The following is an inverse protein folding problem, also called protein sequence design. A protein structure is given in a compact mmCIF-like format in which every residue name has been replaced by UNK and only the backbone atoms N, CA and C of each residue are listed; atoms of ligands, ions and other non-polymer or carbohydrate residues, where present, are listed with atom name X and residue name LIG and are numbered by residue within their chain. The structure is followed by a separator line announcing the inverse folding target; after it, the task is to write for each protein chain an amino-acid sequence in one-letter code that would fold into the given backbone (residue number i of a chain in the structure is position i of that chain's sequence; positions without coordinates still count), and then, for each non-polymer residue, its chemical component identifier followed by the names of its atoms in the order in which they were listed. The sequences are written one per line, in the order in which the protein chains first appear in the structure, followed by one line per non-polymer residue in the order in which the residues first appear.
data_IF_990504347333
#
_entry.id   IF_990504347333
#
_cell.length_a   1.000
_cell.length_b   1.000
_cell.length_c   1.000
_cell.angle_alpha   90.00
_cell.angle_beta   90.00
_cell.angle_gamma   90.00
#
_symmetry.space_group_name_H-M   'P 1'
#
loop_
_entity.id
_entity.type
_entity.pdbx_description
1 polymer ?
#
# COMPACT_ATOMS: atom_id res chain seq x y z
N UNK A 1 -16.42 -0.04 -22.91
CA UNK A 1 -17.03 -1.13 -22.19
C UNK A 1 -16.54 -0.69 -20.29
N UNK A 2 -17.48 -0.97 -19.71
CA UNK A 2 -16.60 -0.56 -18.44
C UNK A 2 -16.11 -1.66 -17.68
N UNK A 3 -15.34 -1.27 -16.72
CA UNK A 3 -13.98 -2.15 -16.37
C UNK A 3 -14.80 -2.94 -15.35
N UNK A 4 -14.21 -4.16 -15.28
CA UNK A 4 -14.78 -5.37 -14.58
C UNK A 4 -13.27 -5.51 -13.06
N UNK A 5 -14.11 -5.26 -11.99
CA UNK A 5 -13.44 -5.07 -10.65
C UNK A 5 -13.96 -6.58 -9.83
N UNK A 6 -12.95 -6.48 -9.10
CA UNK A 6 -13.49 -7.10 -8.20
C UNK A 6 -13.49 -6.41 -6.79
N UNK A 7 -13.94 -6.93 -6.22
CA UNK A 7 -14.71 -5.75 -4.87
C UNK A 7 -15.04 -6.55 -3.59
N UNK A 8 -15.00 -7.13 -2.40
CA UNK A 8 -15.21 -6.95 -1.23
C UNK A 8 -16.03 -6.12 -0.53
N UNK A 9 -17.18 -6.24 -0.20
CA UNK A 9 -18.04 -5.08 0.48
C UNK A 9 -17.93 -5.67 1.52
N UNK A 10 -17.54 -5.51 2.86
CA UNK A 10 -17.56 -5.43 4.19
C UNK A 10 -18.61 -4.55 4.89
N UNK A 11 -19.43 -5.64 5.86
CA UNK A 11 -19.98 -5.21 6.71
C UNK A 11 -19.96 -5.56 8.02
N UNK A 12 -19.90 -4.57 9.44
CA UNK A 12 -19.76 -4.62 10.63
C UNK A 12 -20.93 -6.04 11.31
N UNK A 13 -22.31 -5.95 10.41
CA UNK A 13 -23.14 -6.55 11.11
C UNK A 13 -23.61 -8.26 10.69
N UNK A 14 -24.10 -8.78 11.40
CA UNK A 14 -24.38 -10.66 11.08
C UNK A 14 -25.12 -10.21 9.78
N UNK A 15 -25.36 -10.68 8.53
CA UNK A 15 -25.61 -11.18 7.23
C UNK A 15 -27.08 -11.69 7.41
N UNK A 16 -27.48 -12.23 8.67
CA UNK A 16 -29.06 -12.83 9.01
C UNK A 16 -29.82 -11.71 9.25
N UNK A 17 -28.94 -10.39 9.61
CA UNK A 17 -29.93 -9.26 10.10
C UNK A 17 -30.61 -8.31 8.59
N UNK A 18 -31.70 -9.43 8.43
CA UNK A 18 -32.48 -8.12 7.27
C UNK A 18 -32.88 -7.11 7.71
N UNK A 19 -33.36 -6.61 8.84
CA UNK A 19 -33.58 -4.99 9.52
C UNK A 19 -32.73 -4.40 9.40
N UNK A 20 -31.40 -4.58 9.45
CA UNK A 20 -30.45 -3.78 9.36
C UNK A 20 -30.53 -3.11 8.14
N UNK A 21 -30.74 -1.84 8.26
CA UNK A 21 -30.42 -0.97 6.81
C UNK A 21 -28.76 -0.76 5.97
N UNK A 22 -27.86 -0.75 7.06
CA UNK A 22 -26.93 -0.65 6.16
C UNK A 22 -26.43 -2.24 5.51
N UNK A 23 -27.15 -3.83 6.11
CA UNK A 23 -27.21 -4.60 5.67
C UNK A 23 -28.11 -4.79 4.03
N UNK A 24 -29.05 -3.95 4.10
CA UNK A 24 -30.37 -3.52 3.01
C UNK A 24 -29.40 -3.07 2.19
N UNK A 25 -28.90 -2.17 2.13
CA UNK A 25 -27.84 -1.37 1.28
C UNK A 25 -27.11 -1.71 0.51
N UNK A 26 -26.63 -2.54 1.61
CA UNK A 26 -25.33 -3.54 1.19
C UNK A 26 -25.71 -4.60 0.22
N UNK A 27 -26.75 -5.56 0.33
CA UNK A 27 -27.61 -6.46 -0.22
C UNK A 27 -27.84 -5.95 -2.00
N UNK A 28 -28.67 -4.70 -1.87
CA UNK A 28 -28.91 -3.79 -3.19
C UNK A 28 -27.99 -3.53 -4.28
N UNK A 29 -26.99 -3.07 -3.74
CA UNK A 29 -25.58 -2.64 -4.15
C UNK A 29 -24.70 -3.83 -4.73
N UNK A 30 -24.57 -4.48 -3.77
CA UNK A 30 -23.76 -5.76 -4.23
C UNK A 30 -24.36 -6.95 -5.61
N UNK A 31 -25.72 -6.67 -5.51
CA UNK A 31 -26.70 -7.54 -6.45
C UNK A 31 -26.46 -6.84 -7.65
N UNK A 32 -26.83 -5.49 -7.77
CA UNK A 32 -26.45 -4.76 -8.90
C UNK A 32 -24.56 -4.68 -9.47
N UNK A 33 -24.43 -4.67 -8.46
CA UNK A 33 -22.69 -4.68 -9.12
C UNK A 33 -22.33 -5.74 -9.67
N UNK A 34 -22.78 -6.92 -9.14
CA UNK A 34 -22.89 -8.49 -9.73
C UNK A 34 -23.39 -8.72 -11.17
N UNK A 35 -24.63 -8.32 -11.19
CA UNK A 35 -25.21 -8.25 -12.42
C UNK A 35 -24.56 -7.55 -13.54
N UNK A 36 -24.02 -6.10 -13.02
CA UNK A 36 -23.40 -5.08 -13.65
C UNK A 36 -22.11 -5.78 -14.51
N UNK A 37 -22.06 -7.36 -13.83
CA UNK A 37 -20.27 -7.75 -14.05
C UNK A 37 -19.43 -8.20 -13.42
N UNK A 38 -19.34 -7.27 -12.24
CA UNK A 38 -17.97 -7.24 -11.27
C UNK A 38 -18.26 -8.25 -10.43
N UNK A 39 -17.37 -9.06 -10.01
CA UNK A 39 -16.51 -10.41 -9.43
C UNK A 39 -17.28 -9.56 -7.63
N UNK A 40 -17.92 -9.78 -6.75
CA UNK A 40 -18.43 -8.93 -5.63
C UNK A 40 -18.75 -10.31 -4.07
N UNK A 41 -17.92 -10.02 -3.52
CA UNK A 41 -17.79 -10.57 -2.50
C UNK A 41 -18.49 -9.62 -0.79
N UNK A 42 -19.15 -10.64 -0.14
CA UNK A 42 -19.41 -9.97 0.60
C UNK A 42 -18.88 -10.91 2.04
N UNK A 43 -18.21 -9.52 2.71
CA UNK A 43 -17.18 -10.12 4.01
C UNK A 43 -18.36 -10.07 5.56
N UNK A 44 -19.23 -10.70 5.77
CA UNK A 44 -19.86 -10.15 6.87
C UNK A 44 -19.94 -11.38 8.46
N UNK A 45 -20.06 -10.88 9.43
CA UNK A 45 -20.75 -11.87 10.74
C UNK A 45 -21.15 -12.43 10.40
N UNK A 46 -21.61 -13.44 11.27
CA UNK A 46 -23.07 -14.62 11.04
C UNK A 46 -23.11 -14.99 12.21
N UNK A 47 -24.80 -15.82 12.47
CA UNK A 47 -25.02 -16.30 13.53
C UNK A 47 -24.54 -17.82 13.30
N UNK A 48 -24.56 -18.32 12.11
CA UNK A 48 -24.24 -19.60 12.22
C UNK A 48 -23.15 -20.38 11.90
N UNK A 49 -22.28 -20.92 12.82
CA UNK A 49 -21.03 -21.07 13.37
C UNK A 49 -20.93 -22.26 11.85
N UNK A 50 -21.48 -23.04 11.38
CA UNK A 50 -21.54 -23.63 9.96
C UNK A 50 -21.52 -22.97 8.97
N UNK A 51 -21.84 -22.10 8.35
CA UNK A 51 -21.51 -20.83 7.52
C UNK A 51 -19.80 -20.58 7.84
N UNK A 52 -19.79 -20.18 9.07
CA UNK A 52 -18.17 -19.96 9.36
C UNK A 52 -17.07 -20.71 8.75
N UNK A 53 -17.49 -21.79 8.89
CA UNK A 53 -16.43 -23.52 8.80
C UNK A 53 -16.37 -23.35 7.83
N UNK A 54 -17.41 -23.31 6.87
CA UNK A 54 -17.87 -23.42 5.60
C UNK A 54 -16.45 -22.44 4.74
N UNK A 55 -16.58 -21.58 5.12
CA UNK A 55 -15.88 -20.03 4.49
C UNK A 55 -14.82 -19.94 4.68
N UNK A 56 -14.59 -20.59 6.06
CA UNK A 56 -12.70 -20.96 6.72
C UNK A 56 -12.29 -22.09 5.51
N UNK A 57 -12.88 -23.09 5.31
CA UNK A 57 -12.91 -23.85 4.69
C UNK A 57 -12.27 -23.74 2.87
N UNK A 58 -13.30 -23.03 2.36
CA UNK A 58 -12.92 -22.69 1.40
C UNK A 58 -11.88 -21.40 0.92
N UNK A 59 -11.81 -20.84 1.59
CA UNK A 59 -10.69 -20.00 1.85
C UNK A 59 -9.47 -21.03 1.85
N UNK A 60 -9.53 -21.24 2.82
CA UNK A 60 -7.64 -22.30 2.46
C UNK A 60 -7.78 -23.13 1.16
N UNK A 61 -8.91 -23.77 0.93
CA UNK A 61 -9.57 -24.56 -0.41
C UNK A 61 -8.87 -23.98 -1.81
N UNK A 62 -8.96 -22.40 -1.53
CA UNK A 62 -8.40 -21.32 -2.42
C UNK A 62 -7.14 -21.09 -2.61
N UNK A 63 -6.24 -21.73 -1.68
CA UNK A 63 -4.67 -21.30 -1.97
C UNK A 63 -3.89 -21.40 -2.94
N UNK A 64 -4.11 -20.69 -3.87
CA UNK A 64 -3.06 -21.01 -5.40
C UNK A 64 -4.26 -20.97 -6.47
N UNK A 65 -5.84 -20.51 -5.97
CA UNK A 65 -7.20 -20.85 -6.77
C UNK A 65 -7.86 -19.28 -6.54
N UNK A 66 -7.03 -18.25 -6.60
CA UNK A 66 -8.70 -17.21 -6.19
C UNK A 66 -9.42 -17.06 -6.89
N UNK A 67 -9.44 -17.04 -8.26
CA UNK A 67 -10.92 -17.46 -8.92
C UNK A 67 -12.08 -18.08 -8.63
N UNK A 68 -11.63 -19.31 -7.81
CA UNK A 68 -12.35 -19.83 -6.96
C UNK A 68 -13.74 -19.31 -5.90
N UNK A 69 -13.13 -18.15 -4.99
CA UNK A 69 -13.55 -17.63 -4.08
C UNK A 69 -14.33 -16.40 -4.73
N UNK A 70 -13.86 -16.05 -5.48
CA UNK A 70 -14.75 -14.70 -6.47
C UNK A 70 -16.26 -15.16 -6.81
N UNK A 71 -16.03 -16.51 -7.42
CA UNK A 71 -17.34 -16.82 -8.01
C UNK A 71 -18.21 -17.37 -6.85
N UNK A 72 -19.40 -16.98 -6.83
CA UNK A 72 -20.68 -16.80 -6.69
C UNK A 72 -21.00 -18.09 -7.14
N UNK A 73 -22.56 -18.90 -6.82
CA UNK A 73 -22.90 -20.09 -6.90
C UNK A 73 -23.76 -19.41 -8.18
N UNK A 74 -23.86 -18.38 -8.84
CA UNK A 74 -24.03 -18.03 -10.09
C UNK A 74 -23.29 -16.60 -10.44
N UNK A 75 -23.29 -16.38 -11.63
CA UNK A 75 -22.17 -15.05 -11.67
C UNK A 75 -22.85 -14.09 -11.63
N UNK A 76 -24.16 -13.84 -11.50
CA UNK A 76 -24.70 -12.73 -11.35
C UNK A 76 -25.22 -12.33 -9.89
N UNK A 77 -24.53 -12.94 -8.86
CA UNK A 77 -24.70 -12.84 -7.35
C UNK A 77 -24.14 -13.02 -6.87
N UNK A 78 -23.45 -12.43 -5.27
CA UNK A 78 -22.58 -11.92 -4.61
C UNK A 78 -22.26 -12.96 -3.67
N UNK A 79 -20.97 -13.50 -4.00
CA UNK A 79 -20.65 -14.38 -2.83
C UNK A 79 -20.67 -13.96 -1.39
N UNK A 80 -21.41 -14.42 -0.36
CA UNK A 80 -21.26 -14.40 1.07
C UNK A 80 -20.04 -15.05 1.99
N UNK A 81 -18.75 -14.29 2.66
CA UNK A 81 -17.96 -15.08 3.17
C UNK A 81 -18.37 -15.01 4.92
N UNK A 82 -18.61 -15.50 5.55
CA UNK A 82 -19.05 -15.57 6.98
C UNK A 82 -17.87 -15.29 7.66
N UNK A 83 -16.94 -14.12 8.39
CA UNK A 83 -15.66 -14.21 8.69
C UNK A 83 -15.63 -14.77 9.91
N UNK A 84 -16.74 -14.39 10.98
CA UNK A 84 -16.88 -15.17 11.93
C UNK A 84 -18.19 -15.00 12.94
N UNK A 85 -18.16 -16.02 14.00
CA UNK A 85 -19.20 -16.29 14.92
C UNK A 85 -20.23 -15.10 15.89
N UNK A 86 -21.28 -14.39 15.66
CA UNK A 86 -22.10 -13.39 16.61
C UNK A 86 -22.19 -13.90 17.85
N UNK A 87 -21.48 -14.37 19.12
CA UNK A 87 -21.69 -14.72 19.84
C UNK A 87 -23.10 -13.97 20.90
N UNK A 88 -24.08 -14.38 21.20
CA UNK A 88 -25.15 -14.16 21.84
C UNK A 88 -24.79 -13.82 23.30
N UNK A 89 -24.67 -12.67 24.01
CA UNK A 89 -24.46 -12.49 25.46
C UNK A 89 -25.38 -12.69 26.63
N UNK A 90 -25.92 -13.96 26.23
CA UNK A 90 -26.63 -14.00 27.51
C UNK A 90 -26.61 -13.26 29.06
N UNK A 91 -27.15 -12.16 29.35
CA UNK A 91 -26.25 -11.37 30.52
C UNK A 91 -26.64 -10.04 31.02
N UNK A 92 -27.32 -9.88 31.40
CA UNK A 92 -28.17 -7.96 31.73
C UNK A 92 -27.31 -6.77 31.54
N UNK A 93 -27.47 -5.89 30.86
CA UNK A 93 -27.10 -4.74 30.34
C UNK A 93 -26.44 -4.26 28.85
N UNK A 94 -27.03 -3.95 27.91
CA UNK A 94 -26.57 -3.24 26.41
C UNK A 94 -25.44 -3.63 26.05
N UNK A 95 -24.88 -4.64 25.90
CA UNK A 95 -23.87 -5.08 25.20
C UNK A 95 -24.56 -5.78 23.78
N UNK A 96 -24.63 -5.37 22.51
CA UNK A 96 -24.87 -5.81 21.47
C UNK A 96 -23.35 -6.92 21.01
N UNK A 97 -24.21 -8.10 20.60
CA UNK A 97 -23.82 -8.86 20.14
C UNK A 97 -22.59 -8.74 19.08
N UNK A 98 -21.51 -9.17 19.09
CA UNK A 98 -20.35 -9.02 18.94
C UNK A 98 -19.89 -10.49 18.15
N UNK A 99 -19.00 -10.57 16.88
CA UNK A 99 -17.92 -12.07 16.71
C UNK A 99 -16.65 -11.54 17.59
N UNK A 100 -16.17 -12.32 17.81
CA UNK A 100 -14.86 -12.47 18.50
C UNK A 100 -13.40 -11.74 17.64
N UNK A 101 -13.10 -10.61 18.42
CA UNK A 101 -12.24 -10.03 17.09
C UNK A 101 -10.85 -10.51 16.99
N UNK A 102 -10.60 -11.36 17.72
CA UNK A 102 -9.25 -12.43 17.16
C UNK A 102 -9.95 -12.98 16.11
N UNK A 103 -10.91 -13.59 15.81
CA UNK A 103 -11.39 -14.65 15.13
C UNK A 103 -11.75 -14.36 13.61
N UNK A 104 -12.53 -13.16 13.83
CA UNK A 104 -12.70 -12.10 12.68
C UNK A 104 -11.57 -11.66 11.70
N UNK A 105 -10.79 -10.71 12.54
CA UNK A 105 -9.31 -10.44 12.10
C UNK A 105 -8.42 -11.20 11.62
N UNK A 106 -8.78 -12.66 12.02
CA UNK A 106 -7.10 -13.94 11.16
C UNK A 106 -8.28 -14.31 10.61
N UNK A 107 -9.83 -14.22 10.17
CA UNK A 107 -10.47 -15.16 8.61
C UNK A 107 -9.92 -14.00 7.95
N UNK A 108 -10.28 -12.60 8.30
CA UNK A 108 -10.17 -11.43 7.33
C UNK A 108 -8.54 -11.46 6.55
N UNK A 109 -7.91 -11.64 7.84
CA UNK A 109 -6.34 -11.75 7.83
C UNK A 109 -5.72 -12.82 5.98
N UNK A 110 -6.27 -14.03 6.52
CA UNK A 110 -6.41 -15.32 5.43
C UNK A 110 -6.72 -14.44 4.82
N UNK A 111 -7.78 -14.31 4.07
CA UNK A 111 -8.57 -14.34 3.26
C UNK A 111 -7.80 -12.98 2.52
N UNK A 112 -7.85 -12.02 2.65
CA UNK A 112 -7.00 -10.85 2.08
C UNK A 112 -6.07 -11.33 1.37
N UNK A 113 -5.29 -11.97 2.49
CA UNK A 113 -3.63 -12.38 1.97
C UNK A 113 -3.70 -13.96 0.57
N UNK A 114 -4.86 -14.53 0.67
CA UNK A 114 -5.24 -15.34 -0.23
C UNK A 114 -5.55 -14.91 -1.64
N UNK A 115 -6.45 -13.82 -1.45
CA UNK A 115 -6.81 -12.96 -2.72
C UNK A 115 -6.61 -11.87 -3.28
N UNK A 116 -6.23 -11.79 -4.59
CA UNK A 116 -6.28 -10.42 -5.17
C UNK A 116 -7.25 -9.74 -5.62
N UNK A 117 -7.71 -8.35 -4.60
CA UNK A 117 -9.25 -7.68 -4.96
C UNK A 117 -8.64 -6.56 -5.25
N UNK A 118 -9.35 -5.69 -6.64
CA UNK A 118 -9.90 -4.66 -6.37
C UNK A 118 -9.82 -3.01 -5.95
N UNK A 119 -10.42 -3.53 -5.10
CA UNK A 119 -11.78 -2.83 -3.86
C UNK A 119 -12.07 -3.62 -2.97
N UNK A 120 -11.66 -2.94 -1.57
CA UNK A 120 -12.45 -3.45 -0.05
C UNK A 120 -13.06 -2.35 -0.23
N UNK A 121 -14.52 -2.07 0.19
CA UNK A 121 -15.66 -1.27 0.54
C UNK A 121 -16.09 -1.70 1.77
N UNK A 122 -15.73 -0.82 2.61
CA UNK A 122 -15.96 -1.03 4.26
C UNK A 122 -17.01 -0.02 4.81
N UNK A 123 -18.12 -0.74 4.92
CA UNK A 123 -19.50 -0.02 5.40
C UNK A 123 -19.15 0.27 6.79
N UNK A 124 -19.32 1.44 7.31
CA UNK A 124 -18.95 2.14 8.95
C UNK A 124 -17.69 1.44 9.15
N UNK A 125 -16.98 2.50 8.64
CA UNK A 125 -15.19 2.46 8.61
C UNK A 125 -14.84 1.82 10.50
N UNK A 126 -15.35 2.45 11.55
CA UNK A 126 -14.91 2.79 12.46
C UNK A 126 -15.71 1.65 13.34
N UNK A 127 -16.30 0.69 13.05
CA UNK A 127 -17.03 -0.48 13.90
C UNK A 127 -16.23 -1.55 14.28
N UNK A 128 -16.46 -1.55 15.68
CA UNK A 128 -15.14 -2.59 15.73
C UNK A 128 -14.87 -4.06 14.93
N UNK A 129 -13.79 -5.10 15.17
CA UNK A 129 -14.21 -6.25 14.79
C UNK A 129 -13.70 -6.07 13.18
N UNK A 130 -14.99 -6.56 12.34
CA UNK A 130 -14.83 -6.80 10.96
C UNK A 130 -14.27 -5.53 9.74
N UNK A 131 -14.97 -4.26 9.93
CA UNK A 131 -14.86 -2.89 9.54
C UNK A 131 -13.07 -2.97 9.69
N UNK A 132 -12.51 -2.79 10.98
CA UNK A 132 -11.06 -2.60 11.39
C UNK A 132 -10.29 -3.44 11.01
N UNK A 133 -10.72 -4.52 11.11
CA UNK A 133 -9.59 -5.86 10.41
C UNK A 133 -9.71 -5.78 8.66
N UNK A 134 -10.83 -5.24 7.81
CA UNK A 134 -10.71 -5.35 6.86
C UNK A 134 -9.70 -4.13 6.18
N UNK A 135 -9.81 -3.30 6.81
CA UNK A 135 -9.00 -1.88 6.54
C UNK A 135 -7.53 -2.12 6.94
N UNK A 136 -7.30 -2.88 8.09
CA UNK A 136 -5.67 -3.24 8.71
C UNK A 136 -5.13 -3.92 7.62
N UNK A 137 -5.45 -5.51 6.66
CA UNK A 137 -5.13 -6.22 6.17
C UNK A 137 -5.08 -6.33 4.56
N UNK A 138 -5.86 -4.86 4.02
CA UNK A 138 -6.06 -4.65 2.40
C UNK A 138 -5.12 -4.32 1.78
N UNK A 139 -5.02 -4.84 0.49
CA UNK A 139 -3.86 -4.98 -0.17
C UNK A 139 -4.44 -3.61 -1.19
N UNK A 140 -6.11 -3.92 -1.61
CA UNK A 140 -6.91 -2.88 -2.41
C UNK A 140 -6.91 -1.67 -2.33
N UNK A 141 -7.44 -1.10 -3.38
CA UNK A 141 -8.22 0.29 -2.85
C UNK A 141 -8.94 0.09 -1.77
N UNK A 142 -9.47 1.32 -1.07
CA UNK A 142 -10.15 1.42 0.37
C UNK A 142 -11.07 2.24 0.39
N UNK A 143 -12.74 2.19 -0.07
CA UNK A 143 -13.57 2.88 0.28
C UNK A 143 -14.30 2.89 1.45
N UNK A 144 -14.30 3.85 2.24
CA UNK A 144 -15.18 4.22 3.29
C UNK A 144 -16.32 4.71 3.50
N UNK A 145 -18.00 4.30 3.46
CA UNK A 145 -18.96 4.09 3.43
C UNK A 145 -19.71 4.69 5.09
N UNK A 146 -20.24 5.69 5.30
CA UNK A 146 -20.92 6.47 6.45
C UNK A 146 -21.95 6.18 6.84
N UNK A 147 -23.07 5.62 7.20
CA UNK A 147 -24.67 5.44 7.31
C UNK A 147 -25.09 5.68 8.49
N UNK A 148 -24.30 6.08 9.79
CA UNK A 148 -25.14 6.17 10.94
C UNK A 148 -24.23 7.90 11.40
N UNK A 149 -25.45 8.65 11.87
CA UNK A 149 -25.42 9.53 12.44
C UNK A 149 -24.41 9.48 13.83
N UNK A 150 -25.19 9.35 14.71
CA UNK A 150 -24.69 9.78 15.98
C UNK A 150 -24.27 9.05 17.16
N UNK A 151 -24.51 7.36 17.70
CA UNK A 151 -24.57 6.85 18.68
C UNK A 151 -22.66 6.33 18.46
N UNK A 152 -22.33 6.18 17.36
CA UNK A 152 -21.08 5.20 17.60
C UNK A 152 -19.83 6.07 17.67
N UNK A 153 -19.92 7.48 16.92
CA UNK A 153 -19.40 8.86 17.19
C UNK A 153 -18.59 9.16 18.12
N UNK A 154 -19.40 8.68 19.02
CA UNK A 154 -18.65 8.76 20.71
C UNK A 154 -17.29 7.68 21.03
N UNK A 155 -17.92 6.85 20.70
CA UNK A 155 -17.09 5.83 21.14
C UNK A 155 -15.82 6.19 20.42
N UNK A 156 -15.79 6.41 19.00
CA UNK A 156 -14.92 6.39 18.11
C UNK A 156 -13.81 7.85 18.43
N UNK A 157 -14.42 8.61 19.00
CA UNK A 157 -13.82 10.05 19.38
C UNK A 157 -12.66 9.53 20.49
N UNK A 158 -13.01 8.69 21.95
CA UNK A 158 -12.48 8.22 22.64
C UNK A 158 -11.37 7.74 21.83
N UNK A 159 -11.19 6.80 20.88
CA UNK A 159 -10.27 6.17 20.34
C UNK A 159 -9.78 7.04 18.82
N UNK A 160 -10.00 8.18 19.06
CA UNK A 160 -9.59 8.92 18.05
C UNK A 160 -7.94 8.94 17.58
N UNK A 161 -6.88 8.72 17.92
CA UNK A 161 -5.71 8.36 17.64
C UNK A 161 -5.51 7.31 16.93
N UNK A 162 -6.51 6.02 17.53
CA UNK A 162 -6.55 4.55 16.27
C UNK A 162 -6.65 4.77 15.28
N UNK A 163 -8.23 5.53 15.27
CA UNK A 163 -8.61 5.81 14.22
C UNK A 163 -7.75 6.41 13.25
N UNK A 164 -7.53 7.24 13.46
CA UNK A 164 -6.54 8.47 12.49
C UNK A 164 -5.40 7.74 11.79
N UNK A 165 -5.07 6.56 12.79
CA UNK A 165 -3.97 5.64 11.86
C UNK A 165 -4.85 4.57 10.61
N UNK A 166 -5.73 4.69 10.29
CA UNK A 166 -6.84 3.71 9.78
C UNK A 166 -7.48 4.69 8.80
N UNK A 167 -7.71 6.02 9.01
CA UNK A 167 -8.40 6.67 8.33
C UNK A 167 -7.43 7.58 6.97
N UNK A 168 -6.39 7.28 6.71
CA UNK A 168 -5.45 7.83 6.21
C UNK A 168 -5.38 6.85 4.78
N UNK A 169 -5.61 5.31 5.26
CA UNK A 169 -5.98 4.05 4.21
C UNK A 169 -7.33 4.37 3.36
N UNK A 170 -8.74 5.34 3.63
CA UNK A 170 -9.42 5.35 2.78
C UNK A 170 -8.76 5.70 1.67
N UNK A 171 -9.25 5.77 0.45
CA UNK A 171 -8.68 6.17 -0.95
C UNK A 171 -10.11 7.06 -0.93
N UNK A 172 -11.15 6.49 -0.36
CA UNK A 172 -12.46 7.90 -1.26
C UNK A 172 -13.28 7.58 0.18
N UNK A 173 -14.12 8.23 0.67
CA UNK A 173 -14.55 8.39 1.65
C UNK A 173 -16.32 9.02 1.11
N UNK A 174 -17.36 8.49 1.54
CA UNK A 174 -18.94 8.42 1.13
C UNK A 174 -19.81 8.74 2.37
N UNK A 175 -21.00 9.11 2.32
CA UNK A 175 -21.52 9.46 3.63
C UNK A 175 -23.35 9.15 2.45
N UNK A 176 -24.03 8.48 3.38
CA UNK A 176 -25.44 8.24 2.74
C UNK A 176 -26.09 9.39 3.27
N UNK A 177 -26.20 10.08 3.80
CA UNK A 177 -26.84 11.66 4.49
C UNK A 177 -25.83 12.19 4.82
N UNK A 178 -26.49 13.61 4.33
CA UNK A 178 -25.83 15.26 4.48
C UNK A 178 -25.73 15.50 5.95
N UNK A 179 -26.12 15.11 7.25
CA UNK A 179 -25.87 15.09 8.14
C UNK A 179 -24.69 14.48 9.20
N UNK A 180 -24.41 12.90 8.35
CA UNK A 180 -23.38 11.66 8.47
C UNK A 180 -22.03 12.79 7.85
N UNK A 181 -22.33 13.47 6.70
CA UNK A 181 -21.16 13.87 5.87
C UNK A 181 -20.72 15.03 7.06
N UNK A 182 -21.66 15.97 7.61
CA UNK A 182 -21.17 17.11 8.30
C UNK A 182 -20.75 16.63 9.64
N UNK A 183 -20.94 15.64 10.08
CA UNK A 183 -20.81 15.10 11.56
C UNK A 183 -19.26 14.80 11.20
N UNK A 184 -19.19 13.78 10.08
CA UNK A 184 -17.84 13.12 9.87
C UNK A 184 -16.55 14.48 9.45
N UNK A 185 -16.96 15.31 8.69
CA UNK A 185 -16.12 16.45 8.31
C UNK A 185 -15.79 16.78 9.61
N UNK A 186 -16.23 17.12 10.50
CA UNK A 186 -15.78 18.01 11.90
C UNK A 186 -15.32 17.55 12.47
N UNK A 187 -15.35 15.84 12.39
CA UNK A 187 -13.96 15.31 13.63
C UNK A 187 -13.27 14.74 12.80
N UNK A 188 -13.03 14.82 11.48
CA UNK A 188 -11.80 14.07 10.26
C UNK A 188 -11.94 15.02 8.99
N UNK A 189 -11.64 15.91 8.78
CA UNK A 189 -11.54 16.95 7.71
C UNK A 189 -11.03 16.10 6.90
N UNK A 190 -12.05 15.84 5.76
CA UNK A 190 -11.63 15.40 4.15
C UNK A 190 -12.99 15.56 3.58
N UNK A 191 -13.02 15.12 2.45
CA UNK A 191 -13.87 15.45 1.42
C UNK A 191 -14.57 14.01 1.96
N UNK A 192 -16.44 13.82 1.71
CA UNK A 192 -17.20 12.96 1.87
C UNK A 192 -18.19 12.95 0.40
N UNK A 193 -17.95 12.29 0.16
CA UNK A 193 -19.04 12.34 -1.49
C UNK A 193 -20.43 11.45 -0.42
N UNK A 194 -21.54 12.18 -1.28
CA UNK A 194 -22.69 11.55 -0.97
C UNK A 194 -23.27 10.68 -1.89
N UNK A 195 -23.80 9.59 -1.20
CA UNK A 195 -24.23 8.22 -1.83
C UNK A 195 -25.36 7.95 -1.09
N UNK A 196 -26.64 8.26 -1.38
CA UNK A 196 -27.80 8.47 -1.17
C UNK A 196 -28.27 6.64 -1.72
N UNK A 197 -28.85 6.31 -0.56
CA UNK A 197 -29.85 5.33 -0.54
C UNK A 197 -31.08 5.00 -1.36
N UNK A 198 -30.80 5.84 -2.81
CA UNK A 198 -32.41 6.03 -3.56
C UNK A 198 -32.49 5.11 -4.79
N UNK A 199 -31.28 4.23 -4.65
CA UNK A 199 -31.26 2.91 -5.78
C UNK A 199 -30.85 3.48 -6.98
N UNK A 200 -29.77 4.32 -6.63
CA UNK A 200 -28.21 4.99 -7.28
C UNK A 200 -27.27 4.34 -7.35
N UNK A 201 -27.36 4.22 -5.75
CA UNK A 201 -25.76 3.80 -4.99
C UNK A 201 -25.26 3.12 -5.73
N UNK A 202 -25.51 2.13 -6.62
CA UNK A 202 -24.65 1.32 -7.07
C UNK A 202 -23.46 1.79 -8.31
N UNK A 203 -24.37 2.51 -9.23
CA UNK A 203 -23.96 3.13 -10.39
C UNK A 203 -22.93 4.52 -10.00
N UNK A 204 -23.27 5.06 -8.81
CA UNK A 204 -21.82 6.20 -7.70
C UNK A 204 -20.89 5.28 -7.08
N UNK A 205 -21.25 4.21 -6.96
CA UNK A 205 -20.00 3.79 -6.45
C UNK A 205 -19.05 3.03 -7.46
N UNK A 206 -19.78 2.61 -8.86
CA UNK A 206 -18.99 2.20 -10.14
C UNK A 206 -18.21 3.49 -10.43
N UNK A 207 -18.86 4.61 -10.57
CA UNK A 207 -17.90 5.98 -10.93
C UNK A 207 -16.15 6.21 -9.78
N UNK A 208 -16.94 6.30 -8.40
CA UNK A 208 -16.22 5.99 -7.39
C UNK A 208 -14.81 4.83 -7.70
N UNK A 209 -15.00 3.93 -8.24
CA UNK A 209 -14.56 2.28 -8.19
C UNK A 209 -13.29 3.22 -9.71
N UNK A 210 -14.05 3.18 -10.64
CA UNK A 210 -13.20 3.95 -11.82
C UNK A 210 -12.71 4.75 -11.63
N UNK A 211 -12.61 6.36 -11.36
CA UNK A 211 -12.00 7.47 -10.71
C UNK A 211 -10.70 6.75 -10.02
N UNK A 212 -10.83 5.86 -8.95
CA UNK A 212 -9.95 5.18 -7.96
C UNK A 212 -8.94 4.40 -8.78
N UNK A 213 -9.33 3.72 -9.93
CA UNK A 213 -8.67 2.79 -10.27
C UNK A 213 -7.56 3.48 -11.70
N UNK A 214 -8.01 4.47 -11.95
CA UNK A 214 -7.55 4.93 -12.89
C UNK A 214 -6.19 6.01 -12.23
N UNK A 215 -5.78 5.74 -11.27
CA UNK A 215 -4.96 6.62 -10.38
C UNK A 215 -3.92 5.20 -10.59
N UNK A 216 -4.05 4.42 -10.47
CA UNK A 216 -2.94 3.06 -9.83
C UNK A 216 -2.14 3.12 -11.58
N UNK A 217 -0.87 2.50 -11.18
CA UNK A 217 0.22 2.60 -12.24
C UNK A 217 -0.22 1.43 -12.94
N UNK A 218 0.52 1.46 -14.62
CA UNK A 218 -0.01 0.11 -15.23
C UNK A 218 0.97 -0.69 -14.42
N UNK A 219 0.42 -1.70 -14.74
CA UNK A 219 1.40 -3.03 -14.49
C UNK A 219 2.54 -3.45 -15.66
N UNK A 220 1.68 -3.32 -16.85
CA UNK A 220 1.64 -3.36 -18.26
C UNK A 220 3.42 -2.66 -18.24
N UNK A 221 4.49 -3.70 -18.49
CA UNK A 221 5.86 -2.92 -18.97
C UNK A 221 5.84 -3.03 -20.78
N UNK A 222 7.19 -2.27 -20.81
CA UNK A 222 7.98 -2.68 -22.13
C UNK A 222 8.16 -3.97 -22.95
N UNK A 223 7.10 -4.72 -23.58
CA UNK A 223 7.49 -5.63 -23.99
C UNK A 223 8.67 -6.40 -24.59
N UNK A 224 9.32 -5.00 -25.54
CA UNK A 224 10.79 -5.14 -26.27
C UNK A 224 11.06 -4.89 -25.31
N UNK A 225 11.88 -4.17 -24.62
CA UNK A 225 12.59 -4.03 -23.36
C UNK A 225 12.66 -5.29 -22.57
N UNK A 226 11.74 -5.54 -22.43
CA UNK A 226 11.24 -6.88 -21.18
C UNK A 226 12.00 -8.26 -22.19
N UNK A 227 12.43 -8.48 -23.27
CA UNK A 227 12.64 -9.68 -24.39
C UNK A 227 14.47 -8.96 -24.53
N UNK A 228 14.49 -7.88 -24.32
CA UNK A 228 15.69 -7.60 -24.69
C UNK A 228 16.57 -7.46 -22.89
N UNK A 229 16.47 -7.36 -22.19
CA UNK A 229 16.53 -7.54 -20.60
C UNK A 229 16.87 -8.92 -19.96
N UNK A 230 15.60 -9.87 -20.76
CA UNK A 230 15.33 -11.19 -20.28
C UNK A 230 16.57 -11.76 -20.41
N UNK A 231 17.54 -11.75 -21.75
CA UNK A 231 18.98 -12.37 -21.94
C UNK A 231 19.95 -11.43 -21.27
N UNK A 232 20.01 -10.75 -20.53
CA UNK A 232 21.60 -10.20 -19.25
C UNK A 232 21.14 -11.12 -17.93
N UNK A 233 22.39 -11.31 -17.52
CA UNK A 233 22.65 -11.67 -16.08
C UNK A 233 21.82 -10.83 -15.37
N UNK A 234 21.27 -11.85 -14.25
CA UNK A 234 20.82 -11.02 -13.24
C UNK A 234 22.03 -10.44 -12.52
N UNK A 235 21.36 -9.68 -11.60
CA UNK A 235 22.59 -8.13 -10.71
C UNK A 235 21.74 -8.20 -9.16
N UNK A 236 22.47 -8.33 -8.47
CA UNK A 236 21.95 -7.30 -6.47
C UNK A 236 22.16 -6.12 -6.67
N UNK A 237 21.18 -5.85 -6.41
CA UNK A 237 20.91 -4.13 -6.74
C UNK A 237 21.10 -3.40 -5.25
N UNK A 238 21.78 -2.47 -4.48
CA UNK A 238 21.15 -2.13 -3.70
C UNK A 238 20.96 -0.03 -3.90
N UNK A 239 19.22 -0.16 -3.70
CA UNK A 239 19.02 1.52 -4.32
C UNK A 239 19.42 2.34 -2.99
N UNK A 240 19.89 2.35 -1.64
CA UNK A 240 19.46 3.35 -1.26
C UNK A 240 20.99 3.31 0.00
N UNK A 241 21.76 4.07 -0.22
CA UNK A 241 22.97 3.86 1.25
C UNK A 241 23.85 5.66 0.99
N UNK A 242 24.33 5.39 1.84
CA UNK A 242 25.15 6.99 1.93
C UNK A 242 26.69 6.90 1.99
N UNK A 243 27.22 8.06 1.82
CA UNK A 243 28.98 8.13 1.78
C UNK A 243 29.22 9.40 3.25
N UNK A 244 30.50 9.88 3.07
CA UNK A 244 31.28 10.87 4.09
C UNK A 244 30.90 12.06 3.22
N UNK A 245 29.64 12.34 2.16
CA UNK A 245 29.65 13.90 1.60
C UNK A 245 28.22 13.69 2.10
N UNK A 246 27.36 12.69 2.96
CA UNK A 246 26.50 13.06 3.80
C UNK A 246 27.10 13.17 5.43
N UNK A 247 26.27 14.20 5.86
CA UNK A 247 26.54 14.97 7.28
C UNK A 247 26.43 13.71 8.04
N UNK A 248 26.07 12.88 8.16
CA UNK A 248 25.40 11.30 9.21
C UNK A 248 26.77 10.36 8.81
N UNK A 249 26.90 9.99 7.67
CA UNK A 249 28.00 8.82 7.59
C UNK A 249 29.47 9.38 7.17
N UNK A 250 30.37 8.73 7.39
CA UNK A 250 31.65 8.58 7.77
C UNK A 250 32.53 7.75 6.61
N UNK A 251 31.42 6.91 5.56
CA UNK A 251 31.82 5.51 4.57
C UNK A 251 33.15 6.26 3.53
N UNK A 252 34.15 6.44 3.15
CA UNK A 252 34.50 6.89 2.26
C UNK A 252 34.25 6.43 0.50
N UNK A 253 33.77 7.03 -0.24
CA UNK A 253 33.56 6.20 -1.38
C UNK A 253 34.31 5.14 -1.93
N UNK A 254 35.97 4.99 -1.56
CA UNK A 254 36.62 4.30 -1.90
C UNK A 254 35.72 2.75 -1.18
N UNK A 255 36.07 2.94 0.29
CA UNK A 255 35.57 2.07 1.01
C UNK A 255 34.24 1.55 0.36
N UNK A 256 32.98 2.12 0.35
CA UNK A 256 31.76 2.10 -0.01
C UNK A 256 31.76 0.87 -1.81
N UNK A 257 32.68 1.53 -2.35
CA UNK A 257 32.77 0.87 -3.77
C UNK A 257 33.22 -0.71 -3.46
N UNK A 258 34.09 -0.73 -3.16
CA UNK A 258 35.34 -1.54 -2.37
C UNK A 258 34.60 -2.60 -1.45
N UNK A 259 33.36 -2.43 -0.79
CA UNK A 259 32.78 -3.30 0.13
C UNK A 259 31.35 -3.76 -0.83
N UNK A 260 31.00 -2.59 -1.68
CA UNK A 260 29.50 -3.08 -2.74
C UNK A 260 30.50 -4.27 -3.79
N UNK A 261 31.52 -4.32 -4.16
CA UNK A 261 31.80 -5.43 -4.88
C UNK A 261 32.20 -6.68 -4.00
N UNK A 262 32.42 -6.29 -3.19
CA UNK A 262 33.11 -7.69 -1.62
C UNK A 262 31.98 -8.37 -1.97
N UNK A 263 31.02 -7.58 -1.38
CA UNK A 263 29.27 -7.74 -1.26
C UNK A 263 28.85 -8.72 -2.88
N UNK A 264 29.59 -8.55 -3.60
CA UNK A 264 28.91 -9.04 -4.70
C UNK A 264 27.58 -7.96 -5.82
N UNK A 265 27.73 -7.08 -4.79
CA UNK A 265 27.35 -6.42 -5.68
C UNK A 265 27.20 -6.31 -7.33
N UNK A 266 26.04 -5.62 -7.83
CA UNK A 266 26.02 -5.42 -9.23
C UNK A 266 26.36 -4.09 -9.54
N UNK A 267 24.78 -3.26 -8.87
CA UNK A 267 25.06 -1.88 -9.16
C UNK A 267 24.46 -1.49 -7.69
N UNK A 268 25.14 -0.15 -7.07
CA UNK A 268 24.61 0.49 -6.52
C UNK A 268 24.19 2.48 -6.47
N UNK A 269 23.07 2.59 -5.51
CA UNK A 269 22.38 4.15 -5.97
C UNK A 269 22.87 4.78 -4.70
N UNK A 270 23.99 5.73 -4.97
CA UNK A 270 24.48 6.30 -3.54
C UNK A 270 23.45 7.95 -3.50
N UNK A 271 22.89 8.06 -2.26
CA UNK A 271 21.67 9.04 -2.13
C UNK A 271 21.75 9.73 -0.89
N UNK A 272 22.97 10.57 -0.85
CA UNK A 272 23.59 11.11 0.10
C UNK A 272 22.44 12.55 0.31
N UNK A 273 22.27 12.89 1.68
CA UNK A 273 20.99 13.76 2.05
C UNK A 273 21.35 15.05 1.57
N UNK A 274 20.90 15.43 0.82
CA UNK A 274 20.91 16.73 0.20
C UNK A 274 22.56 17.42 -0.35
N UNK A 275 22.98 16.25 -0.97
CA UNK A 275 24.09 16.19 -1.43
C UNK A 275 23.98 15.19 -2.57
N UNK A 276 24.88 15.45 -4.16
CA UNK A 276 25.34 14.59 -5.13
C UNK A 276 26.68 14.40 -4.76
N UNK A 277 27.45 15.37 -4.48
CA UNK A 277 29.13 14.94 -4.94
C UNK A 277 29.51 13.48 -4.68
N UNK A 278 28.64 12.78 -3.39
CA UNK A 278 29.41 11.62 -3.01
C UNK A 278 29.08 10.39 -4.41
N UNK A 279 27.63 10.49 -4.36
CA UNK A 279 27.76 9.68 -6.08
C UNK A 279 27.73 10.60 -7.31
N UNK A 280 28.63 11.05 -7.50
CA UNK A 280 29.28 11.56 -8.55
C UNK A 280 30.75 10.81 -8.69
N UNK A 281 31.17 11.14 -7.36
CA UNK A 281 32.69 10.60 -6.97
C UNK A 281 32.62 8.97 -7.22
N UNK A 282 31.32 7.96 -6.42
CA UNK A 282 31.50 7.29 -6.47
C UNK A 282 31.57 6.47 -8.11
N UNK A 283 30.53 7.62 -9.08
CA UNK A 283 30.40 6.75 -10.68
C UNK A 283 31.56 7.23 -10.83
N UNK A 284 32.01 7.89 -10.95
CA UNK A 284 33.64 8.48 -11.35
C UNK A 284 34.83 7.10 -11.02
N UNK A 285 34.81 6.47 -10.28
CA UNK A 285 35.35 4.97 -9.71
C UNK A 285 34.72 3.72 -10.02
N UNK A 286 33.54 3.72 -11.04
CA UNK A 286 32.18 2.58 -11.07
C UNK A 286 33.24 1.18 -11.90
N UNK A 287 33.73 1.54 -12.87
CA UNK A 287 34.24 0.77 -13.96
C UNK A 287 35.32 -0.06 -13.17
N UNK A 288 36.18 1.09 -12.27
CA UNK A 288 37.82 0.58 -12.15
C UNK A 288 37.09 -0.38 -10.40
N UNK A 289 35.94 -0.11 -9.94
CA UNK A 289 35.45 -0.53 -8.92
C UNK A 289 34.74 -1.85 -9.35
N UNK A 290 34.34 -1.93 -10.80
CA UNK A 290 33.17 -3.24 -11.60
C UNK A 290 32.25 -3.16 -10.66
N UNK A 291 31.63 -2.31 -10.38
CA UNK A 291 30.25 -2.20 -9.72
C UNK A 291 29.41 -0.62 -10.29
N UNK A 292 28.26 -1.10 -10.69
CA UNK A 292 27.80 0.03 -11.72
C UNK A 292 26.89 0.83 -10.40
N UNK A 293 27.09 2.16 -10.73
CA UNK A 293 26.84 3.61 -9.78
C UNK A 293 25.39 4.36 -10.54
N UNK A 294 24.15 4.29 -9.65
CA UNK A 294 23.26 5.20 -9.83
C UNK A 294 23.63 6.12 -9.07
N UNK A 295 23.55 7.20 -9.81
CA UNK A 295 23.83 8.52 -9.45
C UNK A 295 22.27 9.29 -8.48
N UNK A 296 22.03 9.12 -7.26
CA UNK A 296 21.27 9.86 -6.81
C UNK A 296 21.17 11.17 -5.44
N UNK A 297 20.31 11.18 -4.99
CA UNK A 297 20.27 12.19 -4.05
C UNK A 297 19.07 12.17 -3.33
N UNK A 298 19.42 11.74 -1.78
CA UNK A 298 18.35 11.53 -0.84
C UNK A 298 17.83 13.22 -0.24
N UNK A 299 16.77 13.98 -1.08
CA UNK A 299 16.05 15.30 -0.63
C UNK A 299 15.73 15.31 0.48
N UNK A 300 15.61 16.45 1.68
CA UNK A 300 15.02 16.25 2.66
C UNK A 300 14.17 17.66 2.00
N UNK A 301 12.95 17.82 1.74
CA UNK A 301 11.87 18.94 1.17
C UNK A 301 11.59 19.62 2.69
N UNK A 302 10.78 20.61 2.22
CA UNK A 302 10.99 21.80 3.32
C UNK A 302 10.33 20.95 4.48
N UNK A 303 8.93 20.51 4.64
CA UNK A 303 8.48 20.21 5.86
C UNK A 303 7.70 19.32 5.16
N UNK A 304 7.84 18.50 3.84
CA UNK A 304 6.30 16.89 4.11
C UNK A 304 7.77 15.60 3.66
N UNK A 305 8.64 15.72 4.47
CA UNK A 305 9.07 14.25 4.22
C UNK A 305 10.82 14.56 3.36
N UNK A 306 10.98 13.38 2.97
CA UNK A 306 12.05 13.24 2.45
C UNK A 306 11.61 12.38 0.98
N UNK A 307 12.58 12.82 -0.59
CA UNK A 307 12.38 11.93 -1.33
C UNK A 307 13.78 11.55 -2.05
N UNK A 308 13.86 10.26 -3.05
CA UNK A 308 14.92 9.93 -3.08
C UNK A 308 14.90 10.42 -4.99
N UNK A 309 15.28 11.47 -5.37
CA UNK A 309 15.63 11.22 -7.52
C UNK A 309 17.09 10.50 -7.12
N UNK A 310 16.51 9.48 -8.09
CA UNK A 310 18.01 8.33 -9.01
C UNK A 310 17.87 9.02 -10.73
N UNK A 311 19.13 8.53 -10.86
CA UNK A 311 19.90 8.83 -12.07
C UNK A 311 19.62 10.38 -12.75
N UNK A 312 19.78 11.13 -11.57
CA UNK A 312 19.79 12.71 -11.92
C UNK A 312 21.38 12.99 -12.11
N UNK A 313 21.91 14.52 -12.66
CA UNK A 313 22.70 14.54 -12.96
C UNK A 313 23.24 16.15 -11.93
N UNK A 314 22.37 16.82 -11.48
CA UNK A 314 22.59 18.09 -10.55
C UNK A 314 21.91 17.74 -9.56
N UNK A 315 22.20 18.32 -8.78
CA UNK A 315 22.37 18.83 -6.76
C UNK A 315 20.87 19.41 -7.25
N UNK A 316 19.67 18.47 -6.69
CA UNK A 316 18.30 19.33 -6.32
C UNK A 316 18.73 20.72 -5.04
N UNK A 317 17.64 21.59 -5.71
CA UNK A 317 17.98 23.03 -4.71
C UNK A 317 17.07 22.54 -3.40
N UNK A 318 17.95 22.92 -2.40
CA UNK A 318 17.04 23.02 -0.80
C UNK A 318 16.18 23.80 -0.67
N UNK A 319 15.34 23.28 0.02
CA UNK A 319 14.12 23.75 0.53
C UNK A 319 12.91 24.08 -0.41
N UNK A 320 12.94 23.02 -1.49
CA UNK A 320 11.54 22.87 -2.23
C UNK A 320 10.59 22.30 -1.48
N UNK A 321 9.12 22.52 -1.65
CA UNK A 321 8.03 21.49 -1.60
C UNK A 321 8.45 20.37 -2.15
N UNK A 322 7.52 19.20 -1.47
CA UNK A 322 7.74 17.41 -2.38
C UNK A 322 7.18 18.14 -3.63
N UNK A 323 6.21 18.43 -3.88
CA UNK A 323 5.76 18.50 -5.25
C UNK A 323 7.04 19.66 -6.22
N UNK A 324 7.57 20.58 -5.53
CA UNK A 324 9.25 21.23 -6.25
C UNK A 324 10.42 20.01 -6.70
N UNK A 325 10.42 19.53 -5.66
CA UNK A 325 11.53 18.42 -5.82
C UNK A 325 10.65 17.55 -6.42
N UNK A 326 9.71 16.93 -6.31
CA UNK A 326 9.68 15.64 -7.63
C UNK A 326 9.44 16.13 -8.84
N UNK A 327 8.86 17.85 -8.90
CA UNK A 327 9.20 18.30 -10.41
C UNK A 327 10.65 18.46 -10.73
N UNK A 328 11.68 18.59 -9.93
CA UNK A 328 13.11 18.63 -10.23
C UNK A 328 13.36 17.62 -10.60
N UNK A 329 13.46 16.60 -10.16
CA UNK A 329 13.64 15.17 -10.16
C UNK A 329 13.33 14.62 -11.87
N UNK A 330 12.16 15.06 -11.85
CA UNK A 330 11.86 14.45 -13.24
C UNK A 330 12.34 15.49 -14.43
N UNK A 331 12.49 17.17 -14.13
CA UNK A 331 12.64 17.63 -15.08
C UNK A 331 14.68 17.29 -15.63
N UNK A 332 15.00 16.60 -14.42
CA UNK A 332 16.72 16.16 -15.02
C UNK A 332 16.36 14.89 -15.74
N UNK A 333 15.31 13.91 -15.60
CA UNK A 333 14.62 12.56 -16.50
C UNK A 333 15.12 11.61 -15.76
N UNK A 334 15.07 12.01 -14.44
CA UNK A 334 15.59 11.19 -13.23
C UNK A 334 14.09 10.35 -12.64
N UNK A 335 14.34 9.66 -12.09
CA UNK A 335 13.55 9.07 -11.40
C UNK A 335 13.17 9.23 -9.59
N UNK A 336 11.61 9.28 -9.88
CA UNK A 336 11.11 9.49 -8.15
C UNK A 336 11.15 8.47 -7.31
N UNK A 337 12.19 8.28 -6.38
CA UNK A 337 12.13 7.05 -5.30
C UNK A 337 11.28 7.53 -4.18
N UNK A 338 10.17 6.82 -3.23
CA UNK A 338 10.11 7.15 -1.93
C UNK A 338 10.98 6.31 -0.92
N UNK A 339 11.39 6.39 0.05
CA UNK A 339 12.77 5.86 0.65
C UNK A 339 11.77 5.56 2.17
N UNK A 340 11.62 4.82 2.95
CA UNK A 340 10.75 4.07 3.91
C UNK A 340 10.17 4.96 4.51
N UNK A 341 8.32 4.88 3.42
CA UNK A 341 7.58 5.84 3.66
C UNK A 341 6.50 5.98 4.88
N UNK A 342 6.78 5.01 5.73
CA UNK A 342 5.59 4.80 6.75
C UNK A 342 6.85 5.02 8.12
N UNK A 343 8.21 5.02 7.78
CA UNK A 343 8.65 5.46 9.22
C UNK A 343 8.59 6.10 9.69
N UNK A 344 8.11 6.67 10.56
CA UNK A 344 7.65 7.71 11.69
C UNK A 344 9.08 7.99 12.62
N UNK A 345 9.99 7.22 12.81
CA UNK A 345 11.16 7.54 13.20
C UNK A 345 12.09 8.73 12.48
N UNK A 346 11.73 8.52 11.25
CA UNK A 346 12.02 9.56 10.09
C UNK A 346 11.29 10.50 9.75
N UNK A 347 12.07 11.29 9.01
CA UNK A 347 11.20 12.74 8.12
C UNK A 347 10.93 11.67 6.90
N UNK A 348 9.28 11.32 6.91
CA UNK A 348 8.74 10.74 5.56
C UNK A 348 7.24 11.36 5.21
N UNK A 349 6.97 11.43 4.25
CA UNK A 349 5.88 12.32 3.83
C UNK A 349 4.83 11.46 4.16
N UNK A 350 3.67 12.29 4.79
CA UNK A 350 2.21 11.86 5.32
C UNK A 350 1.70 11.20 3.82
N UNK A 351 0.14 10.09 4.44
CA UNK A 351 -0.29 9.68 3.60
C UNK A 351 -0.98 10.43 2.50
N UNK A 352 -1.46 11.90 2.75
CA UNK A 352 -2.06 12.50 2.13
C UNK A 352 -1.11 13.55 0.73
N UNK A 353 0.33 13.58 1.06
CA UNK A 353 1.35 14.65 0.71
C UNK A 353 1.77 13.04 -0.22
N UNK A 354 1.93 11.81 -0.13
CA UNK A 354 1.86 10.88 -1.04
C UNK A 354 0.98 10.52 -1.96
N UNK A 355 -0.36 10.41 -1.61
CA UNK A 355 -1.30 10.48 -2.56
C UNK A 355 -1.15 11.84 -3.35
N UNK A 356 -0.56 13.04 -2.98
CA UNK A 356 -0.31 14.36 -3.72
C UNK A 356 0.48 14.20 -4.88
N UNK A 357 1.73 13.47 -5.08
CA UNK A 357 2.68 13.24 -6.11
C UNK A 357 2.75 11.99 -6.49
N UNK A 358 1.40 10.96 -6.29
CA UNK A 358 1.50 9.52 -6.52
C UNK A 358 1.44 8.75 -8.40
N UNK A 359 1.06 10.27 -8.87
CA UNK A 359 1.11 10.09 -10.63
C UNK A 359 2.42 10.30 -10.72
N UNK A 360 3.91 10.72 -10.18
CA UNK A 360 4.75 11.07 -10.31
C UNK A 360 5.81 10.12 -9.87
N UNK A 361 5.75 9.32 -9.18
CA UNK A 361 5.79 8.43 -7.81
C UNK A 361 6.83 7.29 -9.05
N UNK A 362 7.73 6.98 -9.32
CA UNK A 362 8.40 5.90 -10.30
C UNK A 362 8.33 4.50 -9.54
N UNK A 363 8.69 4.55 -8.17
CA UNK A 363 9.11 3.73 -7.26
C UNK A 363 8.90 3.69 -5.84
N UNK A 364 8.84 2.56 -4.70
CA UNK A 364 8.56 2.77 -3.61
C UNK A 364 9.52 1.91 -2.45
N UNK A 365 10.27 2.68 -1.53
CA UNK A 365 10.94 1.56 -0.85
C UNK A 365 10.20 0.79 0.06
N UNK A 366 9.61 -0.60 -0.26
CA UNK A 366 8.76 -1.08 0.64
C UNK A 366 9.46 -2.56 1.67
N UNK A 367 10.74 -2.56 1.73
CA UNK A 367 11.86 -3.38 2.52
C UNK A 367 13.22 -2.04 3.24
N UNK A 368 13.33 -1.52 3.70
CA UNK A 368 14.61 -0.66 4.48
C UNK A 368 14.93 -1.94 5.81
N UNK A 369 16.36 -2.09 6.01
CA UNK A 369 16.25 -2.98 7.24
C UNK A 369 16.60 -1.98 8.75
N UNK A 370 16.89 -0.27 8.76
CA UNK A 370 17.02 0.10 9.58
C UNK A 370 15.55 0.59 10.24
N UNK A 371 14.64 0.17 9.36
CA UNK A 371 12.60 0.74 10.12
C UNK A 371 13.19 -0.52 11.10
N UNK A 372 12.90 -0.11 12.39
CA UNK A 372 12.81 -0.38 13.38
C UNK A 372 11.72 -1.39 13.72
N UNK A 373 10.32 -0.93 13.57
CA UNK A 373 8.70 -1.44 13.41
C UNK A 373 8.72 -1.79 12.03
N UNK A 374 8.65 -3.56 11.90
CA UNK A 374 8.50 -4.05 10.33
C UNK A 374 7.35 -3.83 10.20
N UNK A 375 6.44 -3.63 10.85
CA UNK A 375 4.78 -2.50 10.53
C UNK A 375 4.93 -1.73 9.29
N UNK A 376 5.82 -0.69 9.36
CA UNK A 376 5.82 0.08 8.26
C UNK A 376 6.13 -0.48 7.49
N UNK A 377 7.28 -1.24 7.41
CA UNK A 377 7.77 -2.11 6.07
C UNK A 377 6.43 -2.84 4.95
N UNK A 378 5.59 -3.27 5.87
CA UNK A 378 4.36 -4.23 5.97
C UNK A 378 3.47 -3.00 5.16
N UNK A 379 3.59 -1.42 5.50
CA UNK A 379 2.56 -0.24 5.06
C UNK A 379 3.13 -0.22 3.44
N UNK A 380 4.20 -0.05 3.60
CA UNK A 380 4.69 0.15 2.16
C UNK A 380 4.52 -0.76 0.82
N UNK A 381 4.53 -1.99 1.72
CA UNK A 381 3.77 -3.07 0.80
C UNK A 381 2.93 -2.86 0.38
N UNK A 382 1.61 -2.82 1.58
CA UNK A 382 0.48 -2.46 1.07
C UNK A 382 0.03 -1.22 0.47
N UNK A 383 0.74 -0.25 0.29
CA UNK A 383 1.22 0.84 -0.48
C UNK A 383 1.21 0.65 -1.82
N UNK A 384 2.52 -0.09 -2.21
CA UNK A 384 2.96 -0.33 -3.62
C UNK A 384 1.36 -1.07 -4.08
N UNK A 385 1.38 -2.19 -3.79
CA UNK A 385 0.51 -2.89 -4.08
C UNK A 385 -0.65 -2.76 -4.41
N UNK A 386 -1.44 -1.30 -3.53
CA UNK A 386 -2.86 -1.04 -3.64
C UNK A 386 -2.59 -0.21 -4.82
N UNK A 387 -1.41 0.78 -5.40
CA UNK A 387 -0.97 1.15 -6.43
C UNK A 387 -0.25 0.96 -7.45
N UNK A 388 -0.17 -0.06 -7.50
CA UNK A 388 0.72 -0.82 -8.92
C UNK A 388 2.15 0.00 -8.61
N UNK A 389 2.63 0.44 -8.25
CA UNK A 389 3.76 1.23 -7.97
C UNK A 389 5.50 -0.14 -7.79
N UNK A 390 6.52 -0.22 -8.84
CA UNK A 390 7.13 -1.39 -8.62
C UNK A 390 7.97 -0.65 -7.24
N UNK A 391 8.30 -2.26 -6.73
CA UNK A 391 8.95 -2.23 -5.22
C UNK A 391 10.44 -1.73 -5.49
N UNK A 392 11.06 -1.09 -4.70
CA UNK A 392 12.48 -0.98 -4.36
C UNK A 392 12.96 -2.03 -2.36
N UNK A 393 14.04 -1.90 -2.88
CA UNK A 393 14.71 -2.07 -1.17
C UNK A 393 16.00 -1.48 -1.25
N UNK A 394 16.69 -0.87 -0.12
CA UNK A 394 17.93 -0.32 -0.33
C UNK A 394 18.03 -0.59 1.32
N UNK A 395 19.43 -0.65 1.82
CA UNK A 395 19.84 -0.73 2.70
C UNK A 395 20.10 0.76 3.90
N UNK A 396 20.12 1.40 3.00
CA UNK A 396 20.12 2.90 3.83
C UNK A 396 20.77 2.71 4.83
N UNK A 397 22.45 2.33 4.13
CA UNK A 397 23.48 2.27 4.96
C UNK A 397 24.54 3.53 5.10
N UNK A 398 24.71 3.73 6.34
CA UNK A 398 25.77 4.70 7.34
C UNK A 398 26.69 4.12 7.19
N UNK A 399 27.08 2.77 7.64
CA UNK A 399 28.58 1.93 7.56
C UNK A 399 28.46 0.91 6.23
N UNK A 400 29.98 0.74 6.16
CA UNK A 400 30.17 -0.06 5.06
C UNK A 400 29.60 -1.40 5.44
N UNK A 401 29.54 -1.66 6.57
CA UNK A 401 28.97 -3.06 7.07
C UNK A 401 27.73 -3.42 6.98
N UNK A 402 26.63 -2.17 6.82
CA UNK A 402 25.52 -2.44 6.15
C UNK A 402 25.05 -2.54 5.24
N UNK A 403 26.00 -2.73 4.03
CA UNK A 403 26.01 -2.36 2.41
C UNK A 403 25.26 -3.89 2.28
N UNK A 404 24.01 -3.73 1.25
CA UNK A 404 23.61 -5.03 0.54
C UNK A 404 23.03 -5.95 1.88
N UNK A 405 22.88 -5.07 2.81
CA UNK A 405 21.34 -5.87 3.95
C UNK A 405 20.23 -6.24 3.79
N UNK A 406 19.83 -5.16 2.36
CA UNK A 406 18.54 -5.11 1.70
C UNK A 406 19.17 -5.05 -0.27
N UNK A 407 18.53 -6.05 -0.71
CA UNK A 407 19.31 -6.09 -2.07
C UNK A 407 17.58 -6.50 -2.83
N UNK A 408 18.13 -5.90 -4.20
CA UNK A 408 16.69 -6.74 -5.13
C UNK A 408 17.72 -7.46 -6.07
N UNK A 409 17.56 -8.03 -6.48
CA UNK A 409 17.52 -9.37 -7.52
C UNK A 409 17.01 -9.05 -8.93
N UNK A 410 17.35 -8.61 -10.28
CA UNK A 410 16.89 -8.12 -11.08
C UNK A 410 17.79 -8.19 -12.33
N UNK A 411 17.26 -7.94 -13.33
CA UNK A 411 18.33 -8.13 -15.01
C UNK A 411 18.98 -6.95 -15.00
N UNK A 412 20.52 -7.07 -15.38
CA UNK A 412 21.44 -5.51 -15.57
C UNK A 412 21.15 -4.80 -16.60
N UNK A 413 21.15 -4.02 -16.40
CA UNK A 413 20.16 -2.53 -16.99
C UNK A 413 21.11 -1.25 -17.60
N UNK A 414 20.72 -0.61 -18.34
CA UNK A 414 21.44 0.83 -19.01
C UNK A 414 20.38 2.02 -18.60
N UNK A 415 21.16 2.87 -17.75
CA UNK A 415 19.69 3.65 -17.70
C UNK A 415 18.41 3.50 -16.81
N UNK A 416 17.58 4.54 -16.96
CA UNK A 416 16.89 4.39 -16.08
C UNK A 416 15.26 3.59 -16.56
N UNK A 417 15.02 3.61 -18.09
CA UNK A 417 13.97 3.28 -18.81
C UNK A 417 14.08 1.66 -18.59
N UNK A 418 15.47 0.81 -18.53
CA UNK A 418 15.86 -0.64 -18.76
C UNK A 418 15.66 -0.73 -17.09
N UNK A 419 16.34 -0.27 -16.46
CA UNK A 419 16.25 0.08 -14.40
C UNK A 419 14.55 -0.36 -14.39
N UNK A 420 13.46 0.78 -14.57
CA UNK A 420 11.85 0.78 -14.55
C UNK A 420 11.33 -0.68 -14.70
N UNK A 421 11.76 -1.39 -16.03
CA UNK A 421 11.66 -2.62 -16.89
C UNK A 421 12.34 -3.51 -15.67
N UNK A 422 13.30 -3.68 -15.76
CA UNK A 422 13.93 -4.88 -15.03
C UNK A 422 13.28 -4.83 -13.51
N UNK A 423 12.89 -3.40 -12.74
CA UNK A 423 12.50 -3.68 -11.43
C UNK A 423 11.04 -4.13 -11.32
N UNK A 424 10.40 -4.48 -12.53
CA UNK A 424 8.81 -5.10 -12.17
C UNK A 424 8.98 -6.30 -11.18
N UNK A 425 9.71 -7.00 -12.42
CA UNK A 425 9.83 -8.52 -12.36
C UNK A 425 10.80 -9.36 -11.22
N UNK A 426 11.63 -7.57 -10.42
CA UNK A 426 12.24 -7.63 -9.43
C UNK A 426 12.25 -9.26 -8.00
N UNK A 427 12.98 -9.26 -7.65
CA UNK A 427 13.08 -10.01 -6.57
C UNK A 427 13.67 -9.44 -5.13
N UNK A 428 12.71 -9.55 -4.47
CA UNK A 428 13.30 -8.09 -2.88
C UNK A 428 14.51 -9.24 -1.76
N UNK A 429 15.18 -9.38 -2.21
CA UNK A 429 16.60 -10.52 -1.10
C UNK A 429 16.50 -9.86 0.06
N UNK A 430 16.14 -10.33 1.39
CA UNK A 430 16.48 -9.81 2.65
C UNK A 430 17.60 -10.31 2.79
N UNK A 431 19.05 -9.72 3.54
CA UNK A 431 19.92 -10.08 4.23
C UNK A 431 18.83 -10.36 5.47
N UNK A 432 20.00 -10.52 6.67
CA UNK A 432 19.97 -11.27 7.56
C UNK A 432 20.15 -9.60 8.67
N UNK A 433 19.17 -9.24 9.05
CA UNK A 433 18.98 -8.05 9.77
C UNK A 433 19.90 -8.16 11.00
N UNK A 434 20.76 -7.63 11.51
CA UNK A 434 20.97 -7.06 12.87
C UNK A 434 20.96 -6.05 13.14
N UNK A 435 20.07 -5.79 14.16
CA UNK A 435 19.85 -4.49 14.72
C UNK A 435 21.10 -3.92 15.77
N UNK A 436 22.69 -4.12 15.02
CA UNK A 436 23.48 -3.31 14.95
C UNK A 436 24.22 -3.04 14.18
N UNK A 437 23.59 -2.61 13.24
CA UNK A 437 24.29 -1.51 12.49
C UNK A 437 23.20 -0.32 11.80
#
# INVERSE_FOLDING_TARGET
MSEHFSIAHVTPYPWEAQENAVNRHVREVTARLAADGHEVLVLAPSHSQERVRESRRAIRAARGETAQLLHGAARDEPRVIAVGEVLEVTGGARRRPSALSIDVARTIEELLGTIELDFVHVHEPFAPSTSNAALRHSRALNIGSFHSSTERLLSTLLARRFVESFYGRLDARTASLPETAALMAKHFPADYEMVADDGGAASRYEQIYERLAARRHSLEGDPELAAKLSGRPLIDVDLHMHTDHSHDCATPVEVLLATAHAQGLGAIAVTDHNEISGALEARAQAEQAGVKVIVGEEVKTAEQGEVIGLFIEEKIPRGLTLQETVAEIKRQGGLVYVPHPFDRMHAVPDYEHLLAILDDVDAIEVFNPRVAIGAFNDEAVRFATKYRLPAGAGSDSHVAQGLGSARIRMHDFDGPQEFMQSLRDAEIVMGRSSLLY
#
